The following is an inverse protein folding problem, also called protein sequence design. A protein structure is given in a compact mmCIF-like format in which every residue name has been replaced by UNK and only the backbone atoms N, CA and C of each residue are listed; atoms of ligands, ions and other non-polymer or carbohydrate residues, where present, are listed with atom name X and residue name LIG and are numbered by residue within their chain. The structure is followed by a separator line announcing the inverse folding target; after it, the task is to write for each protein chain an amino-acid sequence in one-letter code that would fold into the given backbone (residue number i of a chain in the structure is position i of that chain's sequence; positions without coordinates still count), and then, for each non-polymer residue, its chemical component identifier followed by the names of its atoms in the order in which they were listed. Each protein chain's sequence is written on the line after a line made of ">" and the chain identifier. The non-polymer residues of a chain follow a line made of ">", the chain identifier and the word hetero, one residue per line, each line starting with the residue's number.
data_IF_571188300831
#
_entry.id   IF_571188300831
#
_cell.length_a   1.000
_cell.length_b   1.000
_cell.length_c   1.000
_cell.angle_alpha   90.00
_cell.angle_beta   90.00
_cell.angle_gamma   90.00
#
_symmetry.space_group_name_H-M   'P 1'
#
loop_
_entity.id
_entity.type
_entity.pdbx_description
1 polymer ?
#
# COMPACT_ATOMS: atom_id res chain seq x y z
N UNK A 1 18.32 10.68 -8.50
CA UNK A 1 18.25 10.67 -7.00
C UNK A 1 16.93 9.83 -6.58
N UNK A 2 17.07 8.25 -6.18
CA UNK A 2 15.81 7.70 -6.00
C UNK A 2 15.31 8.55 -4.68
N UNK A 3 13.94 8.14 -4.91
CA UNK A 3 12.71 9.11 -4.28
C UNK A 3 12.50 8.24 -2.50
N UNK A 4 12.57 6.92 -2.83
CA UNK A 4 12.67 5.97 -1.33
C UNK A 4 14.03 5.20 -1.80
N UNK A 5 14.94 5.39 -0.59
CA UNK A 5 15.79 4.58 -0.41
C UNK A 5 15.82 3.71 1.00
N UNK A 6 16.28 2.44 0.40
CA UNK A 6 16.00 1.24 1.67
C UNK A 6 17.27 0.42 1.42
N UNK A 7 18.09 0.10 2.56
CA UNK A 7 19.58 -0.05 2.68
C UNK A 7 19.91 -0.71 3.76
N UNK A 8 20.35 -2.04 3.68
CA UNK A 8 20.71 -3.17 4.19
C UNK A 8 19.74 -3.38 5.47
N UNK A 9 18.38 -3.11 5.01
CA UNK A 9 17.50 -3.66 6.27
C UNK A 9 17.09 -4.88 6.84
N UNK A 10 17.14 -5.03 8.11
CA UNK A 10 16.39 -6.28 8.63
C UNK A 10 15.76 -5.81 9.47
N UNK A 11 14.88 -7.07 9.91
CA UNK A 11 13.55 -7.02 10.68
C UNK A 11 13.73 -7.90 11.56
N UNK A 12 13.40 -8.23 12.57
CA UNK A 12 13.65 -9.23 13.57
C UNK A 12 12.39 -9.27 14.58
N UNK A 13 11.45 -10.08 15.69
CA UNK A 13 10.42 -10.28 16.13
C UNK A 13 10.99 -11.24 17.35
N UNK A 14 11.43 -10.91 18.38
CA UNK A 14 11.91 -11.95 19.59
C UNK A 14 13.10 -12.94 18.64
N UNK A 15 13.92 -12.05 18.37
CA UNK A 15 15.36 -12.93 18.17
C UNK A 15 15.16 -13.65 16.50
N UNK A 16 13.83 -14.07 16.10
CA UNK A 16 13.50 -14.64 14.83
C UNK A 16 13.54 -13.26 13.72
N UNK A 17 14.27 -13.83 12.17
CA UNK A 17 13.90 -12.92 11.36
C UNK A 17 12.95 -13.22 10.70
N UNK A 18 12.48 -12.18 10.16
CA UNK A 18 10.93 -11.99 9.38
C UNK A 18 12.30 -11.62 7.50
N UNK A 19 12.73 -10.48 8.16
CA UNK A 19 13.61 -9.99 7.00
C UNK A 19 15.01 -9.66 7.07
N UNK A 20 15.27 -9.74 5.67
CA UNK A 20 17.19 -10.28 6.25
C UNK A 20 17.38 -9.01 4.63
N UNK A 21 18.67 -8.21 5.22
CA UNK A 21 19.42 -7.46 4.29
C UNK A 21 18.12 -7.37 3.25
N UNK A 22 17.48 -6.57 3.04
CA UNK A 22 16.60 -5.60 2.13
C UNK A 22 17.15 -4.57 1.10
N UNK A 23 17.03 -4.51 0.15
CA UNK A 23 17.44 -3.35 -0.50
C UNK A 23 16.92 -2.90 -1.73
N UNK A 24 16.13 -1.62 -2.23
CA UNK A 24 15.62 -1.48 -3.29
C UNK A 24 15.69 0.11 -3.22
N UNK A 25 15.92 0.92 -4.16
CA UNK A 25 15.77 2.19 -5.00
C UNK A 25 14.11 2.16 -5.37
N UNK A 26 13.52 3.41 -5.25
CA UNK A 26 12.67 3.36 -5.93
C UNK A 26 12.38 5.21 -6.41
N UNK A 27 11.73 5.36 -7.60
CA UNK A 27 11.87 6.60 -8.11
C UNK A 27 10.57 7.26 -7.80
N UNK A 28 10.55 8.80 -7.84
CA UNK A 28 9.07 9.18 -7.18
C UNK A 28 8.16 9.19 -8.72
N UNK A 29 6.60 8.73 -8.38
CA UNK A 29 5.94 8.13 -9.54
C UNK A 29 5.66 6.99 -9.79
N UNK A 30 6.69 6.16 -9.32
CA UNK A 30 6.92 4.68 -9.34
C UNK A 30 5.43 3.99 -8.82
N UNK A 31 5.14 2.84 -9.51
CA UNK A 31 4.52 1.67 -8.85
C UNK A 31 5.01 0.50 -8.57
N UNK A 32 4.97 0.15 -7.43
CA UNK A 32 5.65 -1.37 -7.03
C UNK A 32 4.83 -2.09 -6.44
N UNK A 33 4.94 -2.83 -7.34
CA UNK A 33 4.01 -4.76 -6.56
C UNK A 33 4.41 -5.32 -5.80
N UNK A 34 4.41 -5.62 -4.92
CA UNK A 34 5.04 -6.29 -3.51
C UNK A 34 4.71 -8.04 -3.56
N UNK A 35 5.12 -9.10 -4.00
CA UNK A 35 4.45 -10.28 -4.22
C UNK A 35 5.42 -10.95 -3.45
N UNK A 36 4.77 -12.40 -2.92
CA UNK A 36 5.68 -13.26 -2.48
C UNK A 36 4.75 -14.07 -1.36
N UNK A 37 4.88 -15.68 -1.12
CA UNK A 37 4.18 -16.38 0.01
C UNK A 37 3.55 -15.57 1.17
N UNK A 38 2.64 -16.49 1.58
CA UNK A 38 2.06 -15.55 3.53
C UNK A 38 2.95 -15.77 4.35
N UNK A 39 3.19 -14.73 4.92
CA UNK A 39 4.29 -14.33 5.92
C UNK A 39 5.53 -14.52 5.99
N UNK A 40 6.06 -13.51 4.94
CA UNK A 40 7.27 -13.45 4.10
C UNK A 40 7.78 -12.08 4.35
N UNK A 41 6.59 -11.22 5.69
CA UNK A 41 7.45 -10.33 5.88
C UNK A 41 7.00 -9.00 4.87
N UNK A 42 6.03 -8.93 3.81
CA UNK A 42 5.27 -8.11 3.08
C UNK A 42 4.60 -6.83 3.58
N UNK A 43 3.90 -7.14 4.52
CA UNK A 43 2.77 -6.49 5.70
C UNK A 43 4.07 -5.74 6.64
N UNK A 44 5.12 -6.13 7.30
CA UNK A 44 5.84 -5.97 8.06
C UNK A 44 6.98 -4.91 7.26
N UNK A 45 7.46 -4.86 5.87
CA UNK A 45 8.13 -3.93 5.07
C UNK A 45 6.88 -2.72 4.71
N UNK A 46 5.55 -2.79 4.34
CA UNK A 46 4.91 -1.92 4.67
C UNK A 46 4.85 -0.90 5.87
N UNK A 47 4.93 -1.93 6.67
CA UNK A 47 4.67 -0.96 7.86
C UNK A 47 5.93 -0.28 8.23
N UNK A 48 6.92 -0.54 7.93
CA UNK A 48 8.36 0.13 7.98
C UNK A 48 8.17 1.40 6.90
N UNK A 49 7.89 1.28 6.00
CA UNK A 49 7.83 2.00 4.40
C UNK A 49 6.65 3.22 5.18
N UNK A 50 5.77 3.06 6.21
CA UNK A 50 4.87 3.91 7.16
C UNK A 50 5.60 4.65 8.26
N UNK A 51 6.62 4.07 8.34
CA UNK A 51 7.82 4.15 10.02
C UNK A 51 6.59 4.07 11.00
N UNK A 52 5.68 2.88 11.08
CA UNK A 52 5.01 2.46 11.95
C UNK A 52 5.78 1.56 13.00
N UNK A 53 6.83 1.08 12.22
CA UNK A 53 8.00 0.25 12.72
C UNK A 53 9.20 0.51 12.59
N UNK A 54 10.35 0.57 13.24
CA UNK A 54 11.86 0.51 12.87
C UNK A 54 12.00 -0.88 12.51
N UNK A 55 13.20 -0.63 11.48
CA UNK A 55 14.11 -1.63 10.84
C UNK A 55 15.10 -2.06 12.38
N UNK A 56 15.60 -3.05 12.26
CA UNK A 56 16.28 -3.71 13.48
C UNK A 56 17.92 -3.33 13.41
N UNK A 57 17.96 -2.96 11.88
CA UNK A 57 19.25 -2.89 11.48
C UNK A 57 19.27 -2.24 9.82
N UNK A 58 19.65 -1.23 9.19
CA UNK A 58 19.32 -0.75 8.42
C UNK A 58 18.61 1.05 8.03
N UNK A 59 18.63 1.02 7.11
CA UNK A 59 17.35 2.62 7.26
C UNK A 59 16.76 2.76 5.94
N UNK A 60 15.88 3.37 5.99
CA UNK A 60 15.06 3.39 5.11
C UNK A 60 14.58 5.07 4.88
N UNK A 61 14.59 5.85 3.98
CA UNK A 61 14.98 7.42 3.65
C UNK A 61 13.89 7.62 2.48
N UNK A 62 13.58 9.16 2.69
CA UNK A 62 12.44 9.78 1.44
C UNK A 62 12.96 10.53 1.29
N UNK A 63 13.12 10.97 0.48
CA UNK A 63 13.39 12.19 -0.33
C UNK A 63 14.90 12.64 -0.36
N UNK A 64 15.75 11.88 0.15
CA UNK A 64 17.08 11.84 0.58
C UNK A 64 17.13 12.70 2.36
N UNK A 65 15.71 12.65 3.11
CA UNK A 65 15.81 12.89 3.95
C UNK A 65 16.42 11.87 5.16
N UNK A 66 16.16 12.23 6.35
CA UNK A 66 16.45 11.29 7.76
C UNK A 66 15.41 10.23 7.36
N UNK A 67 15.87 8.94 8.31
CA UNK A 67 14.77 8.08 8.54
C UNK A 67 13.87 8.61 9.85
N UNK A 68 12.57 8.43 9.04
CA UNK A 68 11.31 8.72 9.47
C UNK A 68 11.50 8.20 11.27
N UNK A 69 11.02 8.33 12.71
CA UNK A 69 10.81 7.75 13.18
C UNK A 69 9.34 7.03 13.93
N UNK A 70 8.39 8.08 13.09
CA UNK A 70 6.70 7.97 13.07
C UNK A 70 5.62 8.05 11.73
N UNK A 71 4.76 8.02 11.35
CA UNK A 71 3.84 7.84 10.49
C UNK A 71 3.82 10.04 10.21
N UNK A 72 4.12 10.21 9.14
CA UNK A 72 3.87 11.73 8.58
C UNK A 72 2.73 11.22 7.47
N UNK A 73 2.37 12.94 7.61
CA UNK A 73 1.39 12.92 6.45
C UNK A 73 1.72 12.28 5.11
N UNK A 74 2.73 12.62 4.80
CA UNK A 74 3.21 12.12 3.59
C UNK A 74 2.94 10.87 2.65
N UNK A 75 2.30 9.78 4.03
CA UNK A 75 2.46 8.56 3.50
C UNK A 75 0.74 8.24 3.34
N UNK A 76 0.00 7.78 2.61
CA UNK A 76 -0.97 7.26 2.81
C UNK A 76 -1.29 6.02 3.50
N UNK A 77 -2.02 5.16 4.13
CA UNK A 77 -1.54 3.67 4.11
C UNK A 77 -3.63 3.19 3.93
N UNK A 78 -3.50 2.03 3.09
CA UNK A 78 -5.09 1.33 3.40
C UNK A 78 -4.25 -0.30 3.75
N UNK A 79 -4.72 -0.84 4.92
CA UNK A 79 -4.65 -1.56 5.87
C UNK A 79 -5.68 -2.85 4.81
N UNK A 80 -5.36 -4.45 4.99
CA UNK A 80 -6.04 -5.18 4.75
C UNK A 80 -7.60 -4.91 5.28
N UNK A 81 -7.53 -5.23 6.52
CA UNK A 81 -8.73 -4.67 7.49
C UNK A 81 -8.74 -3.05 7.31
N UNK A 82 -10.34 -2.79 6.59
CA UNK A 82 -10.37 -1.48 6.46
C UNK A 82 -10.31 -0.66 7.61
N UNK A 83 -9.32 0.68 7.49
CA UNK A 83 -8.88 1.93 8.55
C UNK A 83 -10.36 2.52 8.35
N UNK A 84 -11.69 2.32 8.06
CA UNK A 84 -12.79 3.65 8.04
C UNK A 84 -13.48 3.62 9.44
N UNK A 85 -13.82 5.09 10.06
CA UNK A 85 -14.13 4.73 10.74
C UNK A 85 -15.75 4.70 11.37
N UNK A 86 -16.14 3.74 12.05
CA UNK A 86 -17.46 3.13 11.92
C UNK A 86 -18.80 4.13 12.37
N UNK A 87 -18.43 4.52 13.24
CA UNK A 87 -19.09 5.62 13.61
C UNK A 87 -18.90 7.22 13.15
N UNK A 88 -18.53 7.46 11.81
CA UNK A 88 -18.88 8.41 11.00
C UNK A 88 -19.06 8.00 10.33
N UNK A 89 -20.30 9.11 9.56
CA UNK A 89 -20.83 8.54 7.69
C UNK A 89 -19.56 8.29 6.80
N UNK A 90 -20.33 8.11 5.52
CA UNK A 90 -19.14 8.26 4.42
C UNK A 90 -18.45 9.46 4.17
N UNK A 91 -19.33 10.46 4.05
CA UNK A 91 -18.86 11.67 3.71
C UNK A 91 -17.97 12.44 5.17
N UNK A 92 -18.53 12.07 6.26
CA UNK A 92 -17.59 12.41 7.67
C UNK A 92 -16.06 11.51 7.57
N UNK A 93 -15.86 10.56 7.29
CA UNK A 93 -14.72 9.55 7.21
C UNK A 93 -13.69 9.87 6.29
N UNK A 94 -14.11 10.91 4.80
CA UNK A 94 -13.14 11.45 3.59
C UNK A 94 -12.81 12.97 4.54
N UNK A 95 -13.53 13.54 5.29
CA UNK A 95 -13.18 15.06 6.05
C UNK A 95 -12.61 14.60 7.53
N UNK A 96 -12.71 13.40 8.21
CA UNK A 96 -11.87 12.67 9.18
C UNK A 96 -10.25 13.14 8.99
N UNK A 97 -9.91 12.56 7.35
CA UNK A 97 -8.40 12.60 6.62
C UNK A 97 -7.61 14.24 6.55
N UNK A 98 -8.27 15.21 6.70
CA UNK A 98 -8.51 16.18 6.54
C UNK A 98 -7.82 16.88 8.47
N UNK A 99 -9.06 16.49 8.71
CA UNK A 99 -9.05 16.63 10.30
C UNK A 99 -7.81 16.95 11.01
N UNK A 100 -6.91 15.21 10.72
CA UNK A 100 -5.74 15.06 11.24
C UNK A 100 -4.81 16.04 11.17
N UNK A 101 -4.90 16.68 9.90
CA UNK A 101 -3.99 17.93 9.19
C UNK A 101 -4.01 19.13 10.45
N UNK A 102 -4.72 19.09 11.19
CA UNK A 102 -4.96 20.46 12.57
C UNK A 102 -4.62 19.91 13.51
N UNK A 103 -3.99 20.94 14.03
CA UNK A 103 -3.84 20.70 15.74
C UNK A 103 -4.43 20.75 16.59
N UNK A 104 -6.13 20.81 15.98
CA UNK A 104 -7.28 20.85 16.95
C UNK A 104 -7.99 19.83 17.15
N UNK A 105 -7.16 18.58 15.68
CA UNK A 105 -7.95 17.63 14.95
C UNK A 105 -9.61 17.93 14.55
N UNK A 106 -10.24 19.62 14.22
CA UNK A 106 -11.26 19.72 14.28
C UNK A 106 -11.19 20.87 13.17
N UNK A 107 -12.17 21.13 11.87
CA UNK A 107 -12.53 22.12 11.20
C UNK A 107 -13.50 22.65 11.70
N UNK A 108 -13.87 24.02 11.17
CA UNK A 108 -14.69 25.16 12.23
C UNK A 108 -14.80 26.17 10.87
N UNK A 109 -15.64 26.56 10.67
CA UNK A 109 -16.29 28.09 9.99
C UNK A 109 -16.21 27.65 8.15
N UNK A 110 -15.41 28.19 7.45
CA UNK A 110 -15.16 28.58 6.46
C UNK A 110 -14.17 26.62 5.64
N UNK A 111 -13.24 26.44 6.64
CA UNK A 111 -12.62 25.29 6.28
C UNK A 111 -13.50 24.38 6.36
N UNK A 112 -14.33 23.92 6.92
CA UNK A 112 -15.45 23.25 7.32
C UNK A 112 -16.07 22.62 5.88
N UNK A 113 -16.56 24.05 5.51
CA UNK A 113 -17.18 24.31 4.46
C UNK A 113 -16.22 23.83 3.16
N UNK A 114 -15.46 24.30 3.14
CA UNK A 114 -14.09 23.71 2.34
C UNK A 114 -13.64 22.22 2.08
N UNK A 115 -13.84 22.00 3.21
CA UNK A 115 -13.27 20.35 3.28
C UNK A 115 -14.48 19.85 2.65
N UNK A 116 -15.73 20.23 3.03
CA UNK A 116 -17.11 19.49 3.09
C UNK A 116 -17.03 18.95 1.03
N UNK A 117 -16.98 20.01 0.72
CA UNK A 117 -16.99 20.23 -0.82
C UNK A 117 -15.85 19.39 -1.38
N UNK A 118 -14.69 19.22 -0.70
CA UNK A 118 -13.79 18.36 -1.42
C UNK A 118 -13.79 16.96 -1.33
N UNK A 119 -14.45 16.61 -0.22
CA UNK A 119 -15.51 15.27 0.76
C UNK A 119 -16.11 14.78 -0.71
N UNK A 120 -17.26 15.97 -0.59
CA UNK A 120 -18.11 15.52 -2.15
C UNK A 120 -16.99 14.89 -3.32
N UNK A 121 -16.36 16.04 -3.81
CA UNK A 121 -15.51 15.80 -5.15
C UNK A 121 -15.02 14.22 -4.87
N UNK A 122 -14.45 13.99 -4.42
CA UNK A 122 -13.74 13.09 -3.62
C UNK A 122 -14.91 11.86 -3.82
N UNK A 123 -15.82 11.69 -3.05
CA UNK A 123 -16.77 10.72 -2.96
C UNK A 123 -17.31 10.34 -4.42
N UNK A 124 -17.68 11.88 -5.36
CA UNK A 124 -17.91 11.70 -6.73
C UNK A 124 -16.60 10.47 -7.56
N UNK A 125 -15.67 11.29 -7.20
CA UNK A 125 -14.45 9.83 -7.78
C UNK A 125 -14.46 8.70 -7.42
N UNK A 126 -14.67 8.39 -6.50
CA UNK A 126 -14.66 7.47 -5.62
C UNK A 126 -16.25 6.71 -5.81
N UNK A 127 -17.15 6.96 -6.47
CA UNK A 127 -18.35 6.38 -6.81
C UNK A 127 -19.16 6.53 -5.90
N UNK A 128 -19.27 6.75 -4.67
CA UNK A 128 -19.87 7.19 -3.08
C UNK A 128 -20.65 8.08 -2.58
N UNK A 129 -21.07 8.99 -3.75
CA UNK A 129 -21.90 9.94 -3.27
C UNK A 129 -23.17 10.36 -3.12
N UNK A 130 -24.11 8.71 -3.44
CA UNK A 130 -25.09 7.94 -3.17
C UNK A 130 -25.09 7.73 -1.89
N UNK A 131 -24.11 7.46 -1.34
CA UNK A 131 -24.31 6.69 0.29
C UNK A 131 -23.17 7.48 0.80
N UNK A 132 -23.41 8.80 0.83
CA UNK A 132 -22.40 9.88 1.50
C UNK A 132 -22.73 9.96 2.68
N UNK A 133 -24.32 9.82 3.20
CA UNK A 133 -24.89 10.60 4.65
C UNK A 133 -25.03 8.70 5.32
N UNK A 134 -24.67 7.48 4.48
CA UNK A 134 -24.91 6.52 5.42
C UNK A 134 -23.50 5.96 6.23
N UNK A 135 -23.57 5.03 7.22
CA UNK A 135 -22.24 4.67 7.78
C UNK A 135 -22.29 3.32 7.19
N UNK A 136 -20.22 2.67 7.11
CA UNK A 136 -19.58 1.95 6.87
C UNK A 136 -20.23 1.09 6.73
N UNK A 137 -21.00 0.20 8.30
CA UNK A 137 -21.44 -0.94 8.31
C UNK A 137 -22.94 -0.88 7.64
N UNK A 138 -23.42 -0.46 6.11
CA UNK A 138 -24.52 -0.35 5.91
C UNK A 138 -23.92 -0.42 3.66
N UNK A 139 -22.20 -0.33 4.07
CA UNK A 139 -21.46 -0.54 2.46
C UNK A 139 -21.21 -1.78 2.54
N UNK A 140 -20.87 -2.05 1.08
CA UNK A 140 -20.13 -3.38 0.66
C UNK A 140 -18.92 -3.00 0.74
N UNK A 141 -18.33 -4.70 1.03
CA UNK A 141 -17.12 -4.66 1.24
C UNK A 141 -16.08 -3.41 0.16
N UNK A 142 -16.18 -3.86 -1.11
CA UNK A 142 -15.93 -3.00 -2.31
C UNK A 142 -16.26 -1.51 -1.59
N UNK A 143 -17.06 -1.38 -1.43
CA UNK A 143 -17.22 0.55 -1.24
C UNK A 143 -16.64 0.83 0.60
N UNK A 144 -16.47 -0.22 1.03
CA UNK A 144 -15.78 0.25 2.36
C UNK A 144 -13.95 0.25 1.59
N UNK A 145 -13.76 -0.28 0.81
CA UNK A 145 -12.21 -0.63 0.31
C UNK A 145 -12.05 0.98 -0.46
N UNK A 146 -13.12 1.50 -1.66
CA UNK A 146 -13.36 2.78 -2.07
C UNK A 146 -13.32 4.05 -0.82
N UNK A 147 -13.83 3.28 0.23
CA UNK A 147 -13.90 4.67 0.81
C UNK A 147 -12.66 5.06 1.76
N UNK A 148 -11.71 3.57 2.31
CA UNK A 148 -10.63 4.15 2.59
C UNK A 148 -9.41 4.05 2.30
N UNK A 149 -9.52 4.34 0.70
CA UNK A 149 -8.41 4.72 -0.12
C UNK A 149 -8.99 6.26 -0.28
N UNK A 150 -10.36 6.41 -0.86
CA UNK A 150 -10.58 7.85 -0.43
C UNK A 150 -10.46 8.96 0.82
N UNK A 151 -10.43 8.19 1.75
CA UNK A 151 -9.70 8.52 3.10
C UNK A 151 -8.28 9.00 3.06
N UNK A 152 -7.28 8.07 2.72
CA UNK A 152 -5.92 7.94 2.98
C UNK A 152 -5.57 9.12 1.71
N UNK A 153 -5.98 9.34 0.62
CA UNK A 153 -6.13 10.07 -0.27
C UNK A 153 -6.21 11.61 -0.10
N UNK A 154 -6.71 11.70 0.47
CA UNK A 154 -7.46 13.32 0.83
C UNK A 154 -6.57 13.91 2.27
N UNK A 155 -5.55 13.76 2.38
CA UNK A 155 -4.30 13.77 3.17
C UNK A 155 -3.23 14.55 1.88
N UNK A 156 -3.59 14.24 0.33
CA UNK A 156 -2.55 13.97 -0.76
C UNK A 156 -1.12 13.68 -0.30
N UNK A 157 -0.63 12.22 -0.37
CA UNK A 157 0.12 11.74 0.37
C UNK A 157 1.06 11.86 -0.71
N UNK A 158 2.60 11.68 -0.36
CA UNK A 158 3.42 11.44 -1.68
C UNK A 158 3.39 9.94 -1.89
N UNK A 159 3.03 8.95 -1.00
CA UNK A 159 3.65 7.57 -0.90
C UNK A 159 2.00 6.89 -0.51
N UNK A 160 1.41 5.89 -1.24
CA UNK A 160 0.64 5.04 -0.92
C UNK A 160 0.78 4.03 -0.82
N UNK A 161 0.45 3.07 0.69
CA UNK A 161 1.11 2.41 0.53
C UNK A 161 -0.30 1.40 0.76
N UNK A 162 -0.29 0.07 0.07
CA UNK A 162 -1.66 -1.21 -0.22
C UNK A 162 -1.22 -2.14 0.35
N UNK A 163 -1.94 -2.64 1.48
CA UNK A 163 -1.88 -4.19 2.00
C UNK A 163 -3.09 -5.07 1.45
N UNK A 164 -2.87 -5.40 0.55
CA UNK A 164 -4.00 -6.25 -0.32
C UNK A 164 -5.28 -6.11 -0.41
N UNK A 165 -5.09 -4.79 -1.17
CA UNK A 165 -6.30 -4.09 -1.16
C UNK A 165 -7.81 -4.42 -1.78
N UNK A 166 -7.15 -5.65 -2.69
CA UNK A 166 -8.25 -6.07 -3.96
C UNK A 166 -8.86 -7.29 -3.85
N UNK A 167 -8.47 -7.96 -2.08
CA UNK A 167 -8.56 -9.80 -2.17
C UNK A 167 -9.95 -9.91 -2.16
N UNK A 168 -10.93 -8.80 -1.16
CA UNK A 168 -12.15 -9.21 -1.18
C UNK A 168 -13.05 -8.67 -1.88
N UNK A 169 -12.52 -8.15 -2.69
CA UNK A 169 -13.56 -7.53 -3.94
C UNK A 169 -13.66 -8.25 -5.11
N UNK A 170 -15.36 -8.28 -5.38
CA UNK A 170 -15.70 -9.17 -6.85
C UNK A 170 -14.85 -9.01 -8.02
N UNK A 171 -14.99 -9.61 -8.35
CA UNK A 171 -13.96 -9.44 -10.51
C UNK A 171 -14.25 -7.93 -10.91
N UNK A 172 -15.71 -7.44 -11.17
CA UNK A 172 -16.16 -6.22 -11.51
C UNK A 172 -16.06 -5.18 -10.48
N UNK A 173 -15.36 -5.41 -8.99
CA UNK A 173 -15.46 -4.01 -8.25
C UNK A 173 -14.19 -3.68 -8.57
N UNK A 174 -13.22 -5.09 -8.54
CA UNK A 174 -11.81 -4.96 -8.87
C UNK A 174 -11.11 -3.87 -9.86
N UNK A 175 -11.92 -4.85 -11.54
CA UNK A 175 -11.46 -3.81 -12.59
C UNK A 175 -11.90 -2.36 -12.25
N UNK A 176 -12.96 -1.84 -11.89
CA UNK A 176 -13.02 -0.40 -11.41
C UNK A 176 -11.79 0.10 -10.11
N UNK A 177 -11.64 -0.65 -9.34
CA UNK A 177 -10.83 -0.53 -8.44
C UNK A 177 -9.40 0.15 -9.12
N UNK A 178 -9.23 -1.19 -10.14
CA UNK A 178 -7.43 -1.15 -10.62
C UNK A 178 -7.90 0.49 -12.04
N UNK A 179 -8.37 0.81 -12.35
CA UNK A 179 -8.82 1.68 -12.95
C UNK A 179 -8.47 2.98 -12.39
N UNK A 180 -9.38 3.10 -11.37
CA UNK A 180 -9.44 4.57 -10.67
C UNK A 180 -7.89 4.89 -9.95
N UNK A 181 -7.01 3.76 -9.73
CA UNK A 181 -5.74 4.05 -9.14
C UNK A 181 -5.18 4.06 -10.16
N UNK A 182 -5.15 3.56 -11.45
CA UNK A 182 -4.05 3.85 -12.52
C UNK A 182 -4.41 5.43 -12.68
N UNK A 183 -5.73 5.74 -13.05
CA UNK A 183 -6.39 7.35 -13.20
C UNK A 183 -5.40 8.34 -12.48
N UNK A 184 -5.58 7.53 -10.68
CA UNK A 184 -5.62 8.53 -9.90
C UNK A 184 -3.62 8.94 -10.18
N UNK A 185 -2.82 7.82 -10.27
CA UNK A 185 -1.09 7.84 -10.46
C UNK A 185 -0.96 8.21 -11.69
N UNK A 186 -1.68 8.49 -12.83
CA UNK A 186 -1.29 9.49 -13.79
C UNK A 186 -1.30 10.50 -13.48
N UNK A 187 -2.87 11.39 -12.19
CA UNK A 187 -3.34 12.97 -12.32
C UNK A 187 -2.05 13.41 -11.21
N UNK A 188 -1.35 12.41 -10.45
CA UNK A 188 -1.02 13.00 -8.68
C UNK A 188 0.59 12.69 -8.82
N UNK A 189 1.45 11.93 -9.71
CA UNK A 189 2.60 11.69 -9.77
C UNK A 189 2.87 10.61 -8.34
N UNK A 190 1.75 10.08 -7.68
CA UNK A 190 2.16 9.65 -6.34
C UNK A 190 2.73 8.22 -6.38
N UNK A 191 3.59 7.99 -5.84
CA UNK A 191 4.59 7.06 -5.57
C UNK A 191 3.68 5.58 -4.93
N UNK A 192 3.38 4.68 -5.63
CA UNK A 192 2.46 4.02 -4.96
C UNK A 192 3.31 2.23 -4.23
N UNK A 193 3.38 1.42 -3.49
CA UNK A 193 3.67 0.29 -2.96
C UNK A 193 2.25 -0.34 -2.57
N UNK A 194 2.26 -1.50 -3.48
CA UNK A 194 1.16 -1.98 -3.31
C UNK A 194 1.87 -4.02 -3.16
N UNK A 195 0.94 -4.51 -1.54
CA UNK A 195 1.02 -6.23 -1.55
C UNK A 195 -0.16 -6.19 -2.09
N UNK A 196 0.18 -7.59 -2.35
CA UNK A 196 -0.46 -8.80 -3.44
C UNK A 196 -0.28 -10.26 -3.48
N UNK A 197 -1.18 -11.07 -2.98
CA UNK A 197 -0.59 -12.36 -3.45
C UNK A 197 -0.85 -12.51 -4.79
N UNK A 198 -2.01 -12.21 -5.63
CA UNK A 198 -2.43 -12.46 -7.26
C UNK A 198 -1.01 -11.62 -8.15
N UNK A 199 -0.15 -12.54 -8.41
CA UNK A 199 0.63 -11.79 -9.61
C UNK A 199 0.45 -11.40 -10.86
N UNK A 200 -0.79 -11.72 -11.35
CA UNK A 200 -1.05 -11.12 -12.80
C UNK A 200 -1.30 -9.59 -12.40
N UNK A 201 -2.56 -9.18 -10.88
CA UNK A 201 -2.76 -7.87 -10.36
C UNK A 201 -1.38 -7.24 -10.14
N UNK A 202 -0.34 -7.71 -9.94
CA UNK A 202 1.11 -7.29 -9.46
C UNK A 202 1.96 -6.78 -10.72
N UNK A 203 1.30 -7.66 -11.74
CA UNK A 203 2.47 -7.23 -13.37
C UNK A 203 1.30 -6.17 -14.20
N UNK A 204 0.44 -5.98 -13.49
CA UNK A 204 -0.69 -5.30 -14.42
C UNK A 204 -0.88 -4.23 -14.11
N UNK A 205 -0.77 -3.80 -12.43
CA UNK A 205 -0.69 -2.19 -12.18
C UNK A 205 0.50 -1.45 -11.57
N UNK A 206 2.01 -2.51 -11.39
CA UNK A 206 2.47 -1.99 -10.83
C UNK A 206 3.69 -1.91 -12.41
N UNK A 207 5.00 -1.02 -12.26
CA UNK A 207 6.06 -0.41 -13.05
C UNK A 207 6.89 -1.69 -12.50
N UNK A 208 7.08 -2.28 -11.28
CA UNK A 208 8.05 -2.82 -11.09
C UNK A 208 7.99 -3.66 -10.48
N UNK A 209 7.90 -5.06 -9.70
CA UNK A 209 7.37 -6.19 -9.28
C UNK A 209 8.22 -6.83 -8.53
N UNK A 210 8.08 -6.57 -6.63
CA UNK A 210 9.38 -7.00 -6.25
C UNK A 210 8.77 -8.52 -5.41
N UNK A 211 9.76 -9.22 -5.60
CA UNK A 211 9.58 -10.92 -4.76
C UNK A 211 9.68 -10.70 -4.04
N UNK A 212 9.55 -11.06 -2.91
CA UNK A 212 10.05 -11.16 -1.84
C UNK A 212 9.98 -12.73 -1.17
N UNK A 213 11.03 -13.78 -0.95
CA UNK A 213 11.34 -15.08 -0.65
C UNK A 213 11.93 -15.54 0.03
N UNK A 214 12.10 -16.15 0.70
CA UNK A 214 13.22 -16.88 1.24
C UNK A 214 13.88 -17.71 1.02
N UNK A 215 14.96 -17.43 0.42
CA UNK A 215 16.21 -17.77 -0.41
C UNK A 215 17.03 -19.03 0.53
N UNK A 216 17.15 -19.23 1.83
CA UNK A 216 17.28 -20.20 2.71
C UNK A 216 15.97 -20.31 3.69
N UNK A 217 16.62 -21.97 3.85
CA UNK A 217 15.47 -22.96 3.92
C UNK A 217 16.00 -23.43 5.07
N UNK A 218 16.38 -23.83 6.56
CA UNK A 218 16.31 -24.94 7.15
C UNK A 218 15.22 -26.05 7.58
N UNK A 219 15.02 -27.61 7.25
CA UNK A 219 14.01 -28.30 7.90
C UNK A 219 13.84 -28.13 9.16
N UNK A 220 15.29 -28.38 10.55
CA UNK A 220 14.97 -28.34 11.48
C UNK A 220 14.35 -27.17 12.65
N UNK A 221 14.39 -26.08 11.55
CA UNK A 221 14.32 -24.47 11.73
C UNK A 221 13.64 -23.32 10.70
N UNK A 222 12.47 -23.87 10.17
CA UNK A 222 11.84 -22.61 9.42
C UNK A 222 11.90 -21.75 9.54
N UNK A 223 12.04 -21.09 10.83
CA UNK A 223 12.46 -19.39 11.85
C UNK A 223 13.24 -18.97 11.19
N UNK A 224 14.60 -20.02 10.92
CA UNK A 224 16.08 -19.57 10.91
C UNK A 224 16.31 -18.63 10.14
N UNK A 225 15.74 -18.22 8.93
CA UNK A 225 15.98 -17.23 8.06
C UNK A 225 14.96 -16.16 8.04
N UNK A 226 15.08 -14.62 7.31
CA UNK A 226 14.08 -14.07 7.27
C UNK A 226 14.04 -14.51 5.10
N UNK A 227 12.77 -13.55 4.84
CA UNK A 227 13.10 -13.34 3.50
C UNK A 227 13.91 -11.99 3.36
N UNK A 228 14.11 -11.75 1.90
CA UNK A 228 14.69 -10.63 1.26
C UNK A 228 13.75 -10.59 -0.50
N UNK A 229 14.12 -9.18 -0.84
CA UNK A 229 13.96 -9.11 -2.32
C UNK A 229 14.99 -9.97 -3.30
N UNK A 230 14.17 -11.36 -3.45
CA UNK A 230 14.99 -12.19 -4.52
C UNK A 230 14.85 -11.59 -6.07
N UNK A 231 13.78 -11.00 -6.49
CA UNK A 231 13.64 -10.46 -7.76
C UNK A 231 13.08 -9.25 -7.64
N UNK A 232 13.50 -8.64 -8.64
CA UNK A 232 12.62 -6.79 -8.85
C UNK A 232 12.87 -6.72 -10.62
N UNK A 233 11.85 -7.12 -11.44
CA UNK A 233 11.60 -7.22 -12.37
C UNK A 233 10.81 -5.60 -13.13
N UNK A 234 11.41 -5.43 -14.10
CA UNK A 234 10.40 -4.15 -14.58
C UNK A 234 9.17 -4.67 -15.51
N UNK A 235 8.15 -4.03 -14.70
CA UNK A 235 6.64 -5.20 -15.56
C UNK A 235 6.76 -3.95 -16.70
N UNK A 236 7.49 -2.85 -17.23
CA UNK A 236 6.32 -2.30 -18.72
C UNK A 236 7.60 -2.95 -19.96
N UNK A 237 8.55 -3.80 -19.42
CA UNK A 237 9.50 -4.43 -20.26
C UNK A 237 8.87 -5.93 -20.50
N UNK A 238 7.77 -5.81 -21.60
CA UNK A 238 6.83 -6.83 -21.81
C UNK A 238 7.66 -7.85 -22.67
N UNK A 239 8.86 -8.20 -22.66
CA UNK A 239 9.83 -9.12 -23.16
C UNK A 239 9.95 -10.41 -22.71
N UNK A 240 9.33 -10.17 -21.07
CA UNK A 240 9.48 -11.31 -20.61
C UNK A 240 7.51 -11.78 -20.77
N UNK A 241 7.13 -13.21 -21.16
CA UNK A 241 5.84 -13.48 -20.80
C UNK A 241 5.77 -14.13 -19.08
N UNK A 242 4.61 -12.99 -18.35
CA UNK A 242 4.06 -13.70 -17.56
C UNK A 242 4.11 -15.40 -17.01
N UNK A 243 3.83 -15.95 -18.14
CA UNK A 243 3.92 -17.68 -18.28
C UNK A 243 5.52 -18.02 -17.62
N UNK A 244 6.33 -17.57 -18.37
CA UNK A 244 7.69 -17.19 -18.31
C UNK A 244 8.22 -17.29 -16.45
N UNK A 245 7.74 -16.32 -16.05
CA UNK A 245 7.49 -15.82 -14.81
C UNK A 245 7.49 -16.63 -13.88
N UNK A 246 6.52 -17.56 -13.82
CA UNK A 246 5.66 -18.25 -13.06
C UNK A 246 6.70 -20.03 -13.38
N UNK A 247 7.10 -20.42 -14.57
CA UNK A 247 7.79 -21.58 -14.98
C UNK A 247 9.31 -21.38 -14.41
N UNK A 248 10.04 -19.79 -13.97
CA UNK A 248 11.17 -19.74 -13.18
C UNK A 248 11.08 -19.71 -11.62
N UNK A 249 9.94 -19.46 -11.31
CA UNK A 249 9.45 -19.64 -9.68
C UNK A 249 8.15 -20.25 -9.31
N UNK A 250 8.13 -21.58 -9.38
CA UNK A 250 6.98 -22.53 -9.37
C UNK A 250 6.54 -22.07 -7.59
N UNK A 251 7.29 -21.56 -6.79
CA UNK A 251 6.62 -21.59 -5.16
C UNK A 251 5.84 -20.05 -5.63
N UNK A 252 5.95 -19.49 -6.32
CA UNK A 252 4.82 -18.02 -6.76
C UNK A 252 3.77 -18.91 -7.39
N UNK A 253 3.55 -19.98 -8.25
CA UNK A 253 2.59 -20.40 -8.41
C UNK A 253 1.25 -21.31 -7.45
N UNK A 254 2.30 -21.55 -6.69
CA UNK A 254 1.83 -21.67 -5.34
C UNK A 254 0.62 -20.98 -4.42
N UNK A 255 0.85 -19.87 -4.34
CA UNK A 255 0.36 -18.63 -4.00
C UNK A 255 -1.02 -18.21 -4.48
N UNK A 256 -1.00 -18.18 -5.87
CA UNK A 256 -2.63 -18.30 -5.92
C UNK A 256 -3.55 -18.89 -5.70
#
# INVERSE_FOLDING_TARGET
>A
MSFVSVRDVFQSYGGRPILERVNVEVNEGEFISIVGASGCGKSTFLRMLLAEEQPTRGTITIDGGEPAVEPGLERGVVFQKYSVFPHLTVRQNIVAGEGFQTASGRLRGAARRAALERADAMLDRIGLNHVADQYPASLSGGMQQRLAIGQALTAKPRILLLDEPFGALDPGTRLSMHQFLTELRAETKMTVFMVTHDLEEGFKLGDRVLVFDKPRWDPHDPGAFGATITYDFDARDRGIPFQRILDLYPSLAKAS
#
